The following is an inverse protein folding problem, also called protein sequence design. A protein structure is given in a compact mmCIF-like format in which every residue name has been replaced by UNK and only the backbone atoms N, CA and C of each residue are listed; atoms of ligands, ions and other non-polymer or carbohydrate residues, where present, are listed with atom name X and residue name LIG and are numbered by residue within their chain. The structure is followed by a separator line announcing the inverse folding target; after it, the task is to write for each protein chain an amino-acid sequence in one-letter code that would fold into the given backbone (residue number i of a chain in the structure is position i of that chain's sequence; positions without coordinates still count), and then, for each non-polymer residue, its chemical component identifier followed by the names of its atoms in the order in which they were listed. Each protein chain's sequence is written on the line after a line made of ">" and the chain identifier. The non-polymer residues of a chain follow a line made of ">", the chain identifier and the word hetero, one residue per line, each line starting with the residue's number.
data_IF_638938012556
#
_entry.id   IF_638938012556
#
_cell.length_a   1.000
_cell.length_b   1.000
_cell.length_c   1.000
_cell.angle_alpha   90.00
_cell.angle_beta   90.00
_cell.angle_gamma   90.00
#
_symmetry.space_group_name_H-M   'P 1'
#
loop_
_entity.id
_entity.type
_entity.pdbx_description
1 polymer ?
#
# COMPACT_ATOMS: atom_id res chain seq x y z
N UNK A 1 -42.82 13.01 -22.98
CA UNK A 1 -41.39 14.67 -23.08
C UNK A 1 -41.31 13.87 -21.60
N UNK A 2 -40.21 12.83 -22.06
CA UNK A 2 -38.72 13.02 -22.03
C UNK A 2 -38.20 12.57 -20.67
N UNK A 3 -37.10 12.31 -20.22
CA UNK A 3 -36.88 10.80 -20.39
C UNK A 3 -35.61 10.41 -19.78
N UNK A 4 -35.32 8.79 -20.04
CA UNK A 4 -34.77 8.36 -19.38
C UNK A 4 -33.63 8.57 -18.33
N UNK A 5 -33.52 7.60 -17.18
CA UNK A 5 -32.57 7.00 -16.54
C UNK A 5 -32.33 5.17 -16.72
N UNK A 6 -30.86 5.62 -16.59
CA UNK A 6 -30.03 4.50 -17.16
C UNK A 6 -30.51 2.87 -15.81
N UNK A 7 -29.94 1.53 -16.22
CA UNK A 7 -30.35 0.00 -16.08
C UNK A 7 -29.55 0.54 -14.94
N UNK A 8 -29.88 0.23 -13.65
CA UNK A 8 -28.49 0.13 -12.30
C UNK A 8 -28.49 -1.55 -12.60
N UNK A 9 -27.15 -2.00 -12.31
CA UNK A 9 -26.67 -3.31 -12.11
C UNK A 9 -26.89 -3.63 -10.76
N UNK A 10 -27.09 -5.08 -10.77
CA UNK A 10 -27.32 -5.81 -9.29
C UNK A 10 -25.82 -5.58 -8.65
N UNK A 11 -26.02 -4.67 -7.29
CA UNK A 11 -24.44 -4.71 -6.61
C UNK A 11 -25.18 -5.79 -5.23
N UNK A 12 -23.83 -6.69 -4.48
CA UNK A 12 -23.90 -7.43 -3.30
C UNK A 12 -23.33 -6.90 -2.49
N UNK A 13 -23.69 -6.33 -0.91
CA UNK A 13 -22.71 -6.42 -0.17
C UNK A 13 -22.65 -7.31 0.87
N UNK A 14 -21.56 -7.22 1.85
CA UNK A 14 -21.59 -8.16 2.59
C UNK A 14 -22.81 -8.01 3.97
N UNK A 15 -23.14 -6.79 4.13
CA UNK A 15 -24.44 -7.08 5.16
C UNK A 15 -25.68 -7.58 4.72
N UNK A 16 -26.05 -7.88 3.51
CA UNK A 16 -27.18 -8.94 2.41
C UNK A 16 -27.08 -9.95 2.94
N UNK A 17 -25.51 -10.54 3.45
CA UNK A 17 -25.34 -11.78 3.21
C UNK A 17 -24.98 -12.64 4.63
N UNK A 18 -25.42 -11.66 5.93
CA UNK A 18 -24.94 -11.77 7.22
C UNK A 18 -26.06 -13.29 7.65
N UNK A 19 -26.93 -12.53 7.72
CA UNK A 19 -28.43 -13.25 8.16
C UNK A 19 -28.56 -14.44 7.96
N UNK A 20 -28.60 -14.67 6.71
CA UNK A 20 -28.44 -16.11 5.85
C UNK A 20 -27.11 -17.07 6.09
N UNK A 21 -25.70 -16.54 6.65
CA UNK A 21 -24.76 -17.24 6.73
C UNK A 21 -24.91 -17.77 8.68
N UNK A 22 -25.37 -16.41 9.17
CA UNK A 22 -25.70 -16.87 10.49
C UNK A 22 -26.46 -17.98 10.87
N UNK A 23 -28.04 -17.93 10.04
CA UNK A 23 -28.57 -18.74 10.04
C UNK A 23 -28.55 -20.40 9.86
N UNK A 24 -27.63 -20.34 8.76
CA UNK A 24 -27.36 -21.31 7.76
C UNK A 24 -26.58 -22.54 9.04
N UNK A 25 -26.98 -23.77 8.75
CA UNK A 25 -26.42 -24.71 9.31
C UNK A 25 -24.47 -24.81 8.76
N UNK A 26 -23.87 -25.45 9.96
CA UNK A 26 -22.11 -25.16 9.57
C UNK A 26 -21.99 -25.96 7.99
N UNK A 27 -22.56 -27.02 7.58
CA UNK A 27 -22.07 -27.51 6.65
C UNK A 27 -22.85 -26.98 5.36
N UNK A 28 -23.81 -25.92 5.23
CA UNK A 28 -24.43 -25.33 4.03
C UNK A 28 -24.36 -24.33 3.65
N UNK A 29 -23.33 -23.62 4.90
CA UNK A 29 -23.25 -22.16 4.80
C UNK A 29 -22.96 -21.51 3.62
N UNK A 30 -21.78 -22.12 2.93
CA UNK A 30 -21.27 -21.73 1.79
C UNK A 30 -22.33 -21.92 0.32
N UNK A 31 -22.99 -22.80 0.57
CA UNK A 31 -24.45 -23.22 -0.91
C UNK A 31 -25.46 -22.07 0.06
N UNK A 32 -25.79 -21.53 1.01
CA UNK A 32 -26.72 -20.86 1.18
C UNK A 32 -26.38 -19.64 0.62
N UNK A 33 -25.01 -19.57 1.13
CA UNK A 33 -24.75 -17.72 0.67
C UNK A 33 -24.50 -17.69 -1.16
N UNK A 34 -24.15 -18.57 -1.48
CA UNK A 34 -24.34 -18.89 -3.41
C UNK A 34 -25.60 -18.41 -3.57
N UNK A 35 -26.80 -19.44 -3.13
CA UNK A 35 -27.97 -19.17 -3.70
C UNK A 35 -28.59 -17.95 -3.34
N UNK A 36 -28.13 -17.20 -1.98
CA UNK A 36 -28.49 -16.23 -1.63
C UNK A 36 -27.91 -14.56 -2.48
N UNK A 37 -26.55 -14.98 -2.97
CA UNK A 37 -26.24 -14.07 -4.24
C UNK A 37 -26.51 -14.46 -5.58
N UNK A 38 -27.58 -15.45 -5.84
CA UNK A 38 -27.74 -15.86 -7.22
C UNK A 38 -29.30 -14.72 -7.24
N UNK A 39 -30.06 -15.26 -5.68
CA UNK A 39 -31.33 -14.57 -5.60
C UNK A 39 -31.44 -12.94 -5.66
N UNK A 40 -30.47 -12.37 -5.51
CA UNK A 40 -30.01 -10.84 -5.61
C UNK A 40 -29.76 -10.05 -6.45
N UNK A 41 -29.14 -11.48 -7.37
CA UNK A 41 -28.90 -10.65 -9.19
C UNK A 41 -29.75 -10.79 -10.06
N UNK A 42 -30.75 -11.48 -9.53
CA UNK A 42 -32.02 -11.12 -10.72
C UNK A 42 -31.65 -11.95 -12.53
N UNK A 43 -31.22 -13.15 -12.31
CA UNK A 43 -31.25 -13.55 -13.89
C UNK A 43 -32.04 -14.36 -14.05
N UNK A 44 -32.74 -13.71 -15.07
CA UNK A 44 -33.79 -14.46 -15.99
C UNK A 44 -33.74 -15.72 -16.91
N UNK A 45 -31.96 -16.01 -16.93
CA UNK A 45 -31.69 -16.92 -17.70
C UNK A 45 -30.56 -18.22 -16.71
N UNK A 46 -30.28 -19.59 -17.36
CA UNK A 46 -29.19 -20.41 -16.52
C UNK A 46 -28.14 -19.37 -16.61
N UNK A 47 -27.45 -19.26 -15.65
CA UNK A 47 -26.09 -18.38 -15.31
C UNK A 47 -24.94 -19.31 -15.71
N UNK A 48 -24.47 -18.37 -16.53
CA UNK A 48 -22.70 -19.11 -17.27
C UNK A 48 -22.04 -19.84 -16.34
N UNK A 49 -21.50 -21.14 -16.81
CA UNK A 49 -20.53 -21.87 -16.20
C UNK A 49 -19.35 -21.09 -15.34
N UNK A 50 -19.01 -20.06 -16.07
CA UNK A 50 -17.97 -18.91 -15.22
C UNK A 50 -18.27 -18.17 -14.92
N UNK A 51 -19.92 -17.68 -14.50
CA UNK A 51 -20.60 -16.89 -13.84
C UNK A 51 -20.87 -17.96 -12.28
N UNK A 52 -21.32 -18.73 -12.65
CA UNK A 52 -21.96 -20.21 -11.69
C UNK A 52 -19.75 -20.28 -10.61
N UNK A 53 -19.19 -20.01 -11.45
CA UNK A 53 -17.73 -20.30 -10.63
C UNK A 53 -17.18 -18.85 -9.79
N UNK A 54 -17.47 -17.92 -10.51
CA UNK A 54 -17.32 -16.81 -9.74
C UNK A 54 -17.97 -16.59 -8.47
N UNK A 55 -19.27 -16.28 -8.36
CA UNK A 55 -20.30 -16.49 -7.21
C UNK A 55 -19.64 -17.42 -6.30
N UNK A 56 -19.39 -18.44 -6.62
CA UNK A 56 -18.77 -20.33 -5.51
C UNK A 56 -18.07 -19.23 -5.28
N UNK A 57 -16.79 -18.74 -5.83
CA UNK A 57 -15.38 -18.14 -4.97
C UNK A 57 -15.72 -17.14 -4.21
N UNK A 58 -16.76 -15.99 -4.90
CA UNK A 58 -16.84 -14.71 -3.69
C UNK A 58 -17.68 -15.39 -2.47
N UNK A 59 -18.68 -16.50 -2.03
CA UNK A 59 -19.28 -17.59 -1.42
C UNK A 59 -18.03 -18.06 -0.22
N UNK A 60 -17.41 -18.40 -0.75
CA UNK A 60 -16.19 -19.10 0.01
C UNK A 60 -15.56 -18.26 1.04
N UNK A 61 -14.82 -16.94 0.10
CA UNK A 61 -14.19 -15.84 0.54
C UNK A 61 -15.08 -15.12 1.70
N UNK A 62 -16.62 -14.67 1.33
CA UNK A 62 -17.12 -14.41 2.59
C UNK A 62 -17.28 -14.90 3.59
N UNK A 63 -18.05 -16.15 3.57
CA UNK A 63 -17.60 -17.10 4.40
C UNK A 63 -16.80 -17.47 5.60
N UNK A 64 -15.02 -17.42 4.82
CA UNK A 64 -13.82 -17.25 5.49
C UNK A 64 -13.85 -16.27 6.41
N UNK A 65 -13.99 -14.90 5.90
CA UNK A 65 -14.51 -13.38 6.43
C UNK A 65 -15.16 -13.64 7.34
N UNK A 66 -16.57 -13.81 7.26
CA UNK A 66 -17.62 -13.99 8.38
C UNK A 66 -17.07 -14.91 9.42
N UNK A 67 -16.92 -15.78 9.01
CA UNK A 67 -16.04 -16.83 10.56
C UNK A 67 -15.07 -16.70 11.57
N UNK A 68 -14.08 -15.37 11.02
CA UNK A 68 -13.48 -14.90 11.42
C UNK A 68 -13.50 -14.01 12.16
N UNK A 69 -14.01 -13.16 11.51
CA UNK A 69 -15.15 -11.97 12.28
C UNK A 69 -16.06 -12.13 13.29
N UNK A 70 -16.73 -13.21 13.53
CA UNK A 70 -17.50 -13.91 14.08
C UNK A 70 -16.82 -14.12 15.15
N UNK A 71 -16.01 -14.90 15.08
CA UNK A 71 -15.20 -15.17 17.00
C UNK A 71 -14.41 -14.49 17.54
N UNK A 72 -14.18 -13.17 16.49
CA UNK A 72 -13.48 -11.79 16.92
C UNK A 72 -14.73 -10.95 18.18
N UNK A 73 -15.65 -11.02 17.44
CA UNK A 73 -17.34 -9.98 18.06
C UNK A 73 -17.66 -11.06 19.20
N UNK A 74 -17.32 -12.47 19.40
CA UNK A 74 -17.64 -13.43 20.31
C UNK A 74 -19.13 -13.77 20.28
N UNK A 75 -19.41 -14.19 18.39
CA UNK A 75 -20.68 -14.56 18.37
C UNK A 75 -21.90 -13.83 18.90
N UNK A 76 -21.77 -12.51 18.73
CA UNK A 76 -22.72 -11.79 18.52
C UNK A 76 -23.08 -10.64 17.64
N UNK A 77 -24.01 -10.78 17.25
CA UNK A 77 -24.81 -10.55 15.97
C UNK A 77 -24.97 -8.41 16.13
N UNK A 78 -25.41 -8.32 17.41
CA UNK A 78 -25.19 -6.46 17.52
C UNK A 78 -23.82 -6.13 17.57
N UNK A 79 -22.88 -6.59 18.62
CA UNK A 79 -21.49 -6.43 17.95
C UNK A 79 -20.72 -6.61 16.63
N UNK A 80 -21.22 -7.37 15.62
CA UNK A 80 -20.41 -7.29 14.74
C UNK A 80 -20.84 -6.25 13.48
N UNK A 81 -22.12 -5.76 13.88
CA UNK A 81 -23.14 -4.92 13.32
C UNK A 81 -22.38 -3.43 13.92
N UNK A 82 -22.10 -3.17 15.22
CA UNK A 82 -21.57 -1.88 15.25
C UNK A 82 -19.86 -1.93 15.79
N UNK A 83 -19.31 -3.05 15.26
CA UNK A 83 -17.62 -2.91 15.54
C UNK A 83 -17.27 -2.87 13.77
N UNK A 84 -18.07 -3.63 13.00
CA UNK A 84 -17.62 -4.04 11.58
C UNK A 84 -18.54 -3.51 10.37
N UNK A 85 -18.98 -2.18 10.38
CA UNK A 85 -19.50 -1.22 9.73
C UNK A 85 -19.25 -0.77 8.12
N UNK A 86 -17.62 -0.68 8.43
CA UNK A 86 -17.09 -0.33 7.15
C UNK A 86 -16.85 -1.95 6.35
N UNK A 87 -16.72 -3.12 6.80
CA UNK A 87 -16.78 -4.21 6.54
C UNK A 87 -18.24 -4.98 5.47
N UNK A 88 -19.06 -4.25 6.31
CA UNK A 88 -20.35 -4.59 6.16
C UNK A 88 -20.97 -4.03 4.75
N UNK A 89 -20.52 -2.45 4.72
CA UNK A 89 -20.86 -2.06 3.34
C UNK A 89 -20.08 -2.19 2.31
N UNK A 90 -18.97 -3.05 1.67
CA UNK A 90 -18.49 -3.72 1.31
C UNK A 90 -18.82 -4.48 0.13
N UNK A 91 -19.01 -4.45 -1.23
CA UNK A 91 -19.12 -4.61 -1.97
C UNK A 91 -18.43 -5.85 -2.35
N UNK A 92 -19.54 -7.08 -2.34
CA UNK A 92 -18.60 -8.46 -2.52
C UNK A 92 -18.72 -8.93 -4.32
N UNK A 93 -20.08 -8.17 -5.31
CA UNK A 93 -20.25 -8.84 -6.07
C UNK A 93 -20.66 -7.88 -7.33
N UNK A 94 -20.76 -7.38 -8.74
CA UNK A 94 -21.19 -6.54 -9.52
C UNK A 94 -21.02 -7.25 -10.78
N UNK A 95 -22.55 -7.35 -11.31
CA UNK A 95 -22.50 -7.68 -12.67
C UNK A 95 -21.54 -6.62 -13.73
N UNK A 96 -21.32 -6.77 -14.63
CA UNK A 96 -20.65 -6.11 -15.37
C UNK A 96 -21.26 -6.81 -17.06
N UNK A 97 -22.01 -5.49 -17.76
CA UNK A 97 -22.93 -6.32 -18.81
C UNK A 97 -21.46 -6.19 -19.86
N UNK A 98 -20.46 -6.64 -20.04
CA UNK A 98 -19.10 -6.50 -21.02
C UNK A 98 -19.50 -7.71 -21.54
N UNK A 99 -20.54 -8.01 -23.28
CA UNK A 99 -19.94 -9.10 -24.16
C UNK A 99 -19.50 -9.10 -24.67
N UNK A 100 -18.03 -10.11 -24.94
CA UNK A 100 -17.54 -9.99 -25.97
C UNK A 100 -17.02 -11.95 -26.29
N UNK A 101 -17.75 -12.25 -26.71
CA UNK A 101 -16.91 -13.69 -27.73
C UNK A 101 -16.24 -13.69 -28.70
N UNK A 102 -15.56 -14.72 -29.05
CA UNK A 102 -14.71 -14.34 -29.46
C UNK A 102 -14.86 -16.03 -29.97
N UNK A 103 -15.69 -16.61 -30.65
CA UNK A 103 -15.80 -18.21 -31.22
C UNK A 103 -15.14 -17.73 -33.05
N UNK A 104 -14.21 -19.50 -33.12
CA UNK A 104 -13.43 -19.45 -34.59
C UNK A 104 -13.43 -20.14 -34.94
N UNK A 105 -14.53 -20.79 -36.17
CA UNK A 105 -14.49 -21.46 -36.71
C UNK A 105 -13.53 -21.95 -37.81
N UNK A 106 -13.40 -23.12 -38.00
CA UNK A 106 -12.23 -23.81 -39.04
C UNK A 106 -13.31 -23.95 -40.84
N UNK A 107 -12.38 -23.16 -41.16
CA UNK A 107 -12.65 -23.59 -42.98
C UNK A 107 -11.76 -24.25 -43.44
N UNK A 108 -11.86 -25.41 -43.93
CA UNK A 108 -10.72 -26.19 -44.99
C UNK A 108 -10.53 -25.75 -46.74
N UNK A 109 -9.76 -25.14 -46.84
CA UNK A 109 -9.29 -25.63 -48.41
C UNK A 109 -7.92 -25.72 -49.20
N UNK A 110 -7.82 -26.98 -49.95
CA UNK A 110 -6.38 -26.53 -50.89
C UNK A 110 -6.43 -27.26 -51.80
N UNK A 111 -6.18 -27.29 -53.53
CA UNK A 111 -4.69 -26.30 -53.84
C UNK A 111 -4.71 -26.18 -55.23
N UNK A 112 -3.58 -26.38 -55.64
CA UNK A 112 -2.88 -26.85 -56.64
C UNK A 112 -1.63 -26.71 -56.51
N UNK A 113 -0.56 -27.77 -56.70
CA UNK A 113 1.20 -28.01 -56.66
C UNK A 113 1.66 -26.78 -57.20
N UNK A 114 3.26 -27.09 -56.61
CA UNK A 114 4.33 -26.88 -57.41
C UNK A 114 5.51 -27.02 -56.26
N UNK A 115 6.72 -27.94 -56.47
CA UNK A 115 8.15 -27.92 -55.78
C UNK A 115 8.22 -28.53 -54.25
N UNK A 116 7.71 -29.19 -53.52
CA UNK A 116 8.19 -29.90 -52.40
C UNK A 116 9.22 -29.01 -51.71
N UNK A 117 8.71 -28.69 -50.73
CA UNK A 117 8.94 -28.03 -49.69
C UNK A 117 8.56 -26.79 -48.28
N UNK A 118 7.92 -26.86 -47.23
CA UNK A 118 7.70 -26.03 -46.58
C UNK A 118 8.76 -24.95 -46.50
N UNK A 119 7.83 -23.18 -46.99
CA UNK A 119 8.48 -22.28 -46.84
C UNK A 119 9.29 -22.12 -45.51
N UNK A 120 10.16 -21.82 -45.61
CA UNK A 120 11.08 -21.64 -44.17
C UNK A 120 10.31 -20.09 -42.96
N UNK A 121 9.73 -20.23 -42.59
CA UNK A 121 9.16 -19.47 -41.49
C UNK A 121 10.69 -18.32 -41.00
N UNK A 122 10.71 -17.10 -40.96
CA UNK A 122 11.17 -16.36 -40.29
C UNK A 122 11.85 -16.47 -39.10
N UNK A 123 13.23 -16.89 -38.22
CA UNK A 123 13.55 -17.04 -37.04
C UNK A 123 12.63 -17.20 -36.50
N UNK A 124 12.17 -15.37 -35.88
CA UNK A 124 11.65 -14.86 -34.83
C UNK A 124 10.43 -15.63 -34.73
N UNK A 125 9.73 -15.35 -36.07
CA UNK A 125 8.29 -15.86 -35.77
C UNK A 125 8.13 -17.60 -36.19
N UNK A 126 9.36 -18.14 -36.10
CA UNK A 126 9.15 -19.84 -35.63
C UNK A 126 8.97 -20.13 -34.11
N UNK A 127 8.32 -21.70 -33.90
CA UNK A 127 8.10 -21.96 -32.87
C UNK A 127 9.50 -22.05 -32.14
N UNK A 128 9.23 -22.59 -30.92
CA UNK A 128 10.61 -22.95 -29.74
C UNK A 128 10.98 -23.97 -30.23
N UNK A 129 10.23 -25.06 -30.68
CA UNK A 129 10.82 -26.74 -31.03
C UNK A 129 11.67 -26.25 -32.38
N UNK A 130 11.17 -25.32 -33.48
CA UNK A 130 12.01 -25.14 -34.59
C UNK A 130 13.10 -24.44 -34.24
N UNK A 131 13.05 -23.34 -33.70
CA UNK A 131 14.03 -22.50 -33.34
C UNK A 131 15.53 -23.37 -32.49
N UNK A 132 15.11 -24.39 -31.63
CA UNK A 132 16.31 -25.06 -31.17
C UNK A 132 16.63 -26.01 -32.16
N UNK A 133 16.13 -26.43 -32.98
CA UNK A 133 16.29 -27.32 -34.20
C UNK A 133 17.17 -26.61 -35.21
N UNK A 134 17.17 -25.59 -35.34
CA UNK A 134 18.25 -24.75 -36.04
C UNK A 134 19.33 -23.90 -35.57
N UNK A 135 18.65 -24.01 -34.31
CA UNK A 135 20.19 -23.44 -33.69
C UNK A 135 21.37 -25.02 -32.88
N UNK A 136 20.61 -26.31 -32.93
CA UNK A 136 21.12 -27.58 -32.23
C UNK A 136 22.53 -27.57 -33.60
N UNK A 137 22.38 -27.09 -35.02
CA UNK A 137 23.30 -27.27 -36.03
C UNK A 137 24.50 -26.54 -35.33
N UNK A 138 23.90 -25.12 -34.95
CA UNK A 138 24.88 -23.93 -34.84
C UNK A 138 25.91 -24.59 -32.80
N UNK A 139 25.02 -24.93 -32.29
CA UNK A 139 25.97 -25.65 -30.88
C UNK A 139 26.43 -27.12 -31.25
N UNK A 140 26.56 -28.12 -31.89
CA UNK A 140 26.91 -29.17 -31.85
C UNK A 140 28.85 -28.80 -32.10
N UNK A 141 29.48 -28.26 -32.86
CA UNK A 141 30.41 -27.66 -33.14
C UNK A 141 31.41 -26.68 -32.59
N UNK A 142 30.57 -25.86 -31.74
CA UNK A 142 30.90 -24.49 -30.62
C UNK A 142 30.57 -24.79 -29.34
N UNK A 143 32.05 -24.29 -28.86
CA UNK A 143 31.72 -23.83 -27.60
C UNK A 143 30.96 -22.86 -27.47
N UNK A 144 30.29 -22.88 -25.35
CA UNK A 144 29.37 -21.87 -25.08
C UNK A 144 30.03 -20.87 -25.37
N UNK A 145 31.56 -20.54 -24.63
CA UNK A 145 32.24 -19.01 -24.66
C UNK A 145 32.47 -18.76 -26.15
N UNK A 146 32.65 -19.39 -26.99
CA UNK A 146 32.37 -18.96 -28.31
C UNK A 146 31.39 -18.61 -28.85
N UNK A 147 30.37 -19.13 -28.65
CA UNK A 147 29.11 -18.50 -29.32
C UNK A 147 28.55 -17.28 -28.43
N UNK A 148 28.96 -16.98 -26.79
CA UNK A 148 28.79 -15.75 -26.30
C UNK A 148 29.92 -14.89 -26.90
N UNK A 149 31.20 -14.97 -27.52
CA UNK A 149 31.90 -14.09 -28.03
C UNK A 149 31.34 -13.57 -29.54
N UNK A 150 30.88 -14.91 -30.34
CA UNK A 150 30.04 -14.05 -31.45
C UNK A 150 29.08 -13.09 -31.07
N UNK A 151 28.49 -13.20 -30.49
CA UNK A 151 26.98 -12.47 -30.06
C UNK A 151 27.54 -10.84 -29.41
N UNK A 152 28.76 -10.80 -28.93
CA UNK A 152 29.47 -9.76 -28.51
C UNK A 152 30.06 -8.88 -29.53
N UNK A 153 30.47 -9.38 -30.34
CA UNK A 153 31.49 -9.19 -31.88
C UNK A 153 30.10 -8.85 -33.01
N UNK A 154 29.31 -9.33 -32.99
CA UNK A 154 27.94 -9.35 -33.89
C UNK A 154 27.18 -8.11 -33.08
N UNK A 155 27.29 -7.74 -31.82
CA UNK A 155 27.04 -6.61 -31.11
C UNK A 155 27.32 -5.04 -31.50
N UNK A 156 28.39 -5.16 -31.64
CA UNK A 156 29.36 -3.80 -31.77
C UNK A 156 30.00 -3.48 -30.21
N UNK A 157 29.53 -4.51 -29.33
CA UNK A 157 30.36 -4.08 -27.68
C UNK A 157 31.31 -4.50 -27.41
N UNK A 158 32.69 -3.48 -27.48
CA UNK A 158 33.87 -3.37 -27.36
C UNK A 158 33.87 -3.17 -26.07
N UNK A 159 32.55 -2.57 -25.44
CA UNK A 159 32.60 -2.18 -23.78
C UNK A 159 32.25 -2.58 -22.81
N UNK A 160 32.65 -2.85 -21.92
CA UNK A 160 31.64 -3.24 -20.78
C UNK A 160 30.46 -2.76 -20.06
N UNK A 161 29.51 -2.55 -20.81
CA UNK A 161 28.65 -2.16 -20.60
C UNK A 161 28.05 -3.14 -19.48
N UNK A 162 27.47 -2.51 -18.55
CA UNK A 162 26.64 -3.68 -17.22
C UNK A 162 25.37 -3.20 -18.05
N UNK A 163 24.98 -4.05 -18.33
CA UNK A 163 23.48 -4.65 -18.83
C UNK A 163 22.91 -4.38 -17.56
N UNK A 164 21.71 -4.23 -17.56
CA UNK A 164 20.75 -3.50 -16.27
C UNK A 164 20.64 -4.74 -15.77
N UNK A 165 21.28 -5.32 -14.57
CA UNK A 165 21.20 -6.18 -13.99
C UNK A 165 19.87 -6.21 -13.24
N UNK A 166 19.23 -6.35 -13.84
CA UNK A 166 17.63 -7.66 -13.51
C UNK A 166 18.71 -8.05 -11.99
N UNK A 167 17.89 -7.71 -10.98
CA UNK A 167 18.46 -8.44 -9.89
C UNK A 167 17.68 -9.85 -9.82
N UNK A 168 17.86 -10.78 -10.42
CA UNK A 168 17.17 -11.79 -10.34
C UNK A 168 18.07 -12.99 -9.98
N UNK A 169 17.88 -13.30 -8.14
CA UNK A 169 18.52 -14.26 -7.80
C UNK A 169 18.16 -15.77 -8.66
N UNK A 170 19.23 -16.26 -9.00
CA UNK A 170 19.35 -17.88 -9.39
C UNK A 170 18.77 -18.45 -8.57
N UNK A 171 18.15 -19.55 -8.91
CA UNK A 171 17.25 -20.67 -8.69
C UNK A 171 18.24 -20.85 -7.63
N UNK A 172 19.34 -21.21 -7.22
CA UNK A 172 20.14 -21.44 -6.65
C UNK A 172 19.99 -20.55 -5.19
N UNK A 173 20.31 -19.27 -5.42
CA UNK A 173 20.35 -18.39 -4.34
C UNK A 173 18.62 -18.09 -3.73
N UNK A 174 17.60 -18.11 -4.95
CA UNK A 174 16.20 -18.21 -4.68
C UNK A 174 15.76 -19.10 -3.63
N UNK A 175 15.91 -19.94 -3.93
CA UNK A 175 16.34 -21.44 -3.30
C UNK A 175 16.78 -21.23 -1.50
N UNK A 176 18.03 -21.02 -1.52
CA UNK A 176 18.75 -21.02 -0.57
C UNK A 176 18.18 -19.85 0.10
N UNK A 177 17.33 -18.74 0.22
CA UNK A 177 16.55 -17.74 0.44
C UNK A 177 15.36 -17.94 1.18
N UNK A 178 14.78 -18.96 0.63
CA UNK A 178 13.33 -19.62 0.45
C UNK A 178 13.26 -20.67 2.05
N UNK A 179 14.86 -21.43 1.91
CA UNK A 179 14.71 -22.32 3.26
C UNK A 179 15.77 -21.61 4.39
N UNK A 180 16.50 -20.81 4.02
CA UNK A 180 17.08 -19.85 5.13
C UNK A 180 16.11 -18.94 5.81
N UNK A 181 15.22 -18.43 5.22
CA UNK A 181 13.94 -17.43 5.64
C UNK A 181 12.80 -18.35 6.06
N UNK A 182 12.60 -19.44 5.80
CA UNK A 182 11.23 -20.60 5.83
C UNK A 182 10.30 -19.47 5.20
N UNK A 183 10.05 -19.51 3.58
CA UNK A 183 8.93 -18.83 3.06
C UNK A 183 8.98 -20.23 1.99
N UNK A 184 7.49 -19.83 2.51
CA UNK A 184 6.59 -20.98 1.04
C UNK A 184 6.52 -20.39 0.14
N UNK A 185 6.72 -21.14 -1.00
CA UNK A 185 6.00 -21.08 -2.12
C UNK A 185 5.75 -19.52 -2.74
N UNK A 186 4.51 -19.89 -2.32
CA UNK A 186 3.32 -18.49 -2.46
C UNK A 186 3.73 -17.16 -1.88
N UNK A 187 4.87 -17.45 -0.08
CA UNK A 187 5.20 -15.56 0.03
C UNK A 187 6.33 -15.33 -0.78
N UNK A 188 6.88 -15.96 -1.51
CA UNK A 188 8.16 -16.06 -2.38
C UNK A 188 7.68 -15.31 -3.79
N UNK A 189 6.83 -15.71 -3.75
CA UNK A 189 6.16 -15.48 -5.53
C UNK A 189 5.38 -14.05 -4.69
N UNK A 190 4.69 -13.75 -4.06
CA UNK A 190 4.57 -12.93 -3.69
C UNK A 190 5.20 -11.35 -3.30
N UNK A 191 6.37 -12.14 -2.59
CA UNK A 191 7.47 -10.93 -2.82
C UNK A 191 8.35 -10.40 -4.27
N UNK A 192 8.17 -11.98 -4.93
CA UNK A 192 8.56 -11.69 -6.50
C UNK A 192 7.89 -10.68 -7.35
N UNK A 193 6.79 -10.64 -7.02
CA UNK A 193 5.55 -10.24 -8.00
C UNK A 193 5.70 -8.51 -7.12
N UNK A 194 6.18 -8.15 -5.73
CA UNK A 194 5.98 -6.81 -5.40
C UNK A 194 7.54 -6.18 -5.74
N UNK A 195 8.29 -6.84 -6.46
CA UNK A 195 10.03 -6.58 -6.45
C UNK A 195 9.53 -6.00 -7.50
N UNK A 196 9.77 -4.79 -8.25
CA UNK A 196 10.15 -4.16 -9.37
C UNK A 196 9.22 -2.68 -9.58
N UNK A 197 8.76 -1.62 -8.96
CA UNK A 197 8.11 0.31 -9.31
C UNK A 197 7.89 0.39 -7.33
N UNK A 198 8.29 1.59 -7.71
CA UNK A 198 8.05 2.73 -6.76
C UNK A 198 6.23 3.19 -6.66
N UNK A 199 5.55 3.17 -5.06
CA UNK A 199 4.05 3.25 -5.13
C UNK A 199 3.71 4.60 -6.30
N UNK A 200 3.07 4.03 -7.52
CA UNK A 200 2.78 5.39 -8.17
C UNK A 200 0.83 5.80 -7.52
N UNK A 201 1.09 6.97 -7.79
CA UNK A 201 0.11 8.11 -7.17
C UNK A 201 -1.03 8.12 -7.79
N UNK A 202 -0.45 8.85 -9.26
CA UNK A 202 -1.35 9.17 -9.99
C UNK A 202 -0.48 9.44 -11.53
N UNK A 203 -1.07 9.12 -12.73
CA UNK A 203 -1.07 9.04 -13.88
C UNK A 203 -2.06 10.49 -14.75
N UNK A 204 -1.36 11.36 -15.30
CA UNK A 204 -1.81 12.46 -15.69
C UNK A 204 -1.10 12.74 -17.17
N UNK A 205 -1.95 13.05 -18.19
CA UNK A 205 -1.53 13.44 -19.39
C UNK A 205 -1.34 15.26 -19.51
N UNK A 206 -0.07 15.26 -19.65
CA UNK A 206 0.45 15.89 -19.10
C UNK A 206 0.07 17.45 -20.69
N UNK A 207 -0.30 17.03 -21.70
CA UNK A 207 -1.11 18.35 -22.14
C UNK A 207 -2.52 18.50 -22.30
N UNK A 208 -3.30 17.86 -22.11
CA UNK A 208 -4.55 17.73 -21.18
C UNK A 208 -4.98 18.50 -19.39
N UNK A 209 -3.82 17.75 -19.03
CA UNK A 209 -3.67 17.62 -17.91
C UNK A 209 -4.91 16.85 -16.77
N UNK A 210 -5.60 16.00 -17.57
CA UNK A 210 -6.77 14.86 -17.14
C UNK A 210 -5.30 13.90 -16.47
N UNK A 211 -6.10 13.51 -15.23
CA UNK A 211 -5.63 12.41 -14.52
C UNK A 211 -6.34 11.27 -15.13
N UNK A 212 -5.38 10.27 -16.21
CA UNK A 212 -5.77 9.18 -16.12
C UNK A 212 -5.91 8.07 -15.58
N UNK A 213 -5.04 8.06 -13.94
CA UNK A 213 -5.04 6.92 -13.16
C UNK A 213 -4.67 7.59 -11.44
N UNK A 214 -5.12 6.65 -11.02
CA UNK A 214 -5.17 7.50 -9.50
C UNK A 214 -5.15 6.07 -8.56
N UNK A 215 -4.65 5.92 -7.73
CA UNK A 215 -4.42 4.79 -6.58
C UNK A 215 -5.55 5.24 -5.86
N UNK A 216 -5.99 4.07 -5.76
CA UNK A 216 -7.66 4.08 -4.83
C UNK A 216 -7.14 3.92 -3.27
N UNK A 217 -6.05 3.41 -3.00
CA UNK A 217 -5.77 3.59 -1.28
C UNK A 217 -4.16 3.57 -1.62
N UNK A 218 -3.44 4.95 -1.77
CA UNK A 218 -2.31 5.14 -1.21
C UNK A 218 -1.54 4.65 -0.18
N UNK A 219 -2.24 4.71 0.45
CA UNK A 219 -1.78 3.94 2.01
C UNK A 219 -1.59 3.00 2.25
N UNK A 220 -1.81 2.21 1.24
CA UNK A 220 -2.14 0.84 1.80
C UNK A 220 -0.84 0.01 1.08
N UNK A 221 -0.37 -1.02 2.41
CA UNK A 221 1.12 -1.47 2.13
C UNK A 221 0.92 -2.52 0.62
N UNK A 222 -0.08 -2.92 0.26
CA UNK A 222 -0.03 -3.51 -1.20
C UNK A 222 0.28 -2.98 -2.62
N UNK A 223 0.34 -1.85 -1.81
CA UNK A 223 1.48 -0.41 -2.95
C UNK A 223 2.53 0.07 -2.57
N UNK A 224 2.85 -0.08 -1.67
CA UNK A 224 4.09 0.64 -1.23
C UNK A 224 5.18 -1.02 -1.44
N UNK A 225 6.39 -0.36 -2.86
CA UNK A 225 6.67 -1.41 -2.93
C UNK A 225 8.15 -1.37 -2.53
N UNK A 226 9.14 -2.31 -1.88
CA UNK A 226 10.32 -1.89 -1.47
C UNK A 226 11.40 -1.63 -2.68
N UNK A 227 12.00 -1.08 -2.15
CA UNK A 227 13.18 -0.68 -3.01
C UNK A 227 14.36 -1.26 -2.59
N UNK A 228 14.96 -0.77 -1.77
CA UNK A 228 16.16 -1.52 -1.02
C UNK A 228 15.85 -1.64 0.11
N UNK A 229 16.34 -2.88 0.45
CA UNK A 229 16.49 -3.39 2.24
C UNK A 229 17.80 -3.76 2.41
N UNK A 230 18.33 -3.23 3.91
CA UNK A 230 19.78 -3.73 4.75
C UNK A 230 19.42 -4.04 5.79
N UNK A 231 20.05 -5.09 6.21
CA UNK A 231 20.03 -5.42 7.32
C UNK A 231 21.45 -4.66 8.34
N UNK A 232 21.40 -3.15 8.34
CA UNK A 232 22.07 -3.12 9.38
C UNK A 232 20.65 -1.61 10.53
N UNK A 233 21.79 -0.83 11.56
CA UNK A 233 20.84 -0.32 11.74
C UNK A 233 20.99 1.32 11.36
N UNK A 234 20.20 1.92 11.16
CA UNK A 234 20.04 3.40 10.95
C UNK A 234 20.76 4.37 11.52
N UNK A 235 21.62 5.45 10.68
CA UNK A 235 22.13 5.91 11.49
C UNK A 235 22.15 7.34 10.59
N UNK A 236 23.21 8.09 10.65
CA UNK A 236 22.71 9.18 9.83
C UNK A 236 23.71 8.96 8.77
N UNK A 237 24.84 8.72 8.72
CA UNK A 237 25.73 8.39 7.46
C UNK A 237 24.72 7.81 6.44
N UNK A 238 24.28 6.44 6.62
CA UNK A 238 23.91 5.47 6.10
C UNK A 238 22.27 6.44 5.41
N UNK A 239 21.54 7.59 6.16
CA UNK A 239 20.38 7.87 5.42
C UNK A 239 20.83 9.21 4.25
N UNK A 240 22.44 9.76 4.74
CA UNK A 240 22.60 10.64 3.44
C UNK A 240 23.04 9.94 2.44
N UNK A 241 23.45 9.23 2.75
CA UNK A 241 24.53 8.51 1.44
C UNK A 241 22.86 7.59 0.78
N UNK A 242 22.13 7.17 1.43
CA UNK A 242 21.08 6.30 0.54
C UNK A 242 20.24 7.53 0.09
N UNK A 243 20.10 8.40 0.78
CA UNK A 243 19.26 9.36 -0.22
C UNK A 243 20.25 9.88 -1.77
N UNK A 244 21.15 10.92 -1.27
CA UNK A 244 22.11 10.60 -2.28
C UNK A 244 22.29 10.05 -3.52
N UNK A 245 22.02 8.71 -3.28
CA UNK A 245 22.40 7.48 -4.04
C UNK A 245 21.48 7.70 -5.13
N UNK A 246 19.78 7.67 -4.30
CA UNK A 246 18.54 7.52 -4.53
C UNK A 246 18.15 8.96 -5.60
N UNK A 247 18.73 10.13 -4.94
CA UNK A 247 18.53 10.97 -5.96
C UNK A 247 19.46 11.32 -6.97
N UNK A 248 20.64 10.59 -6.62
CA UNK A 248 21.47 10.90 -8.55
C UNK A 248 20.46 9.46 -9.02
N UNK A 249 19.87 8.67 -8.91
CA UNK A 249 19.25 7.61 -9.79
C UNK A 249 17.78 7.88 -10.32
N UNK A 250 17.45 9.27 -9.00
CA UNK A 250 16.32 9.94 -9.65
C UNK A 250 16.52 11.05 -11.21
N UNK A 251 17.50 12.14 -10.96
CA UNK A 251 18.15 12.43 -11.92
C UNK A 251 18.60 11.72 -13.48
N UNK A 252 18.71 10.42 -13.34
CA UNK A 252 18.97 9.73 -14.31
C UNK A 252 18.22 9.24 -15.29
N UNK A 253 16.95 9.00 -14.07
CA UNK A 253 15.72 8.85 -14.90
C UNK A 253 15.61 9.00 -16.53
N UNK A 254 15.29 8.01 -17.29
CA UNK A 254 15.02 7.95 -18.88
C UNK A 254 13.71 8.10 -19.30
N UNK A 255 12.71 8.65 -19.89
CA UNK A 255 11.48 8.90 -19.87
C UNK A 255 10.89 7.55 -20.69
N UNK A 256 10.09 6.70 -19.98
CA UNK A 256 9.73 5.21 -20.65
C UNK A 256 8.68 5.61 -22.03
N UNK A 257 9.16 4.65 -22.73
CA UNK A 257 8.66 4.21 -24.11
C UNK A 257 7.99 3.26 -24.33
N UNK A 258 6.15 3.28 -23.97
CA UNK A 258 5.43 2.52 -24.71
C UNK A 258 4.54 2.31 -25.91
N UNK A 259 5.42 1.22 -26.49
CA UNK A 259 4.01 1.01 -27.76
C UNK A 259 3.24 0.26 -27.67
N UNK A 260 2.06 0.47 -28.00
CA UNK A 260 0.83 -0.02 -27.63
C UNK A 260 0.65 -1.63 -28.58
N UNK A 261 -0.33 -2.25 -28.60
CA UNK A 261 -0.44 -3.48 -29.53
C UNK A 261 -1.09 -2.36 -31.16
N UNK A 262 -1.75 -1.80 -30.84
CA UNK A 262 -2.65 -0.85 -31.95
C UNK A 262 -1.65 -0.08 -32.58
N UNK A 263 -0.05 -0.03 -32.03
CA UNK A 263 0.54 1.03 -33.05
C UNK A 263 1.00 2.37 -32.73
N UNK A 264 0.05 2.89 -31.43
CA UNK A 264 0.05 3.81 -30.61
C UNK A 264 1.80 3.77 -29.94
N UNK A 265 2.06 4.64 -29.57
CA UNK A 265 3.66 5.02 -28.66
C UNK A 265 2.83 6.24 -28.14
N UNK A 266 3.28 5.72 -26.09
CA UNK A 266 3.46 6.76 -25.13
C UNK A 266 4.90 6.99 -24.73
N UNK A 267 5.19 8.16 -24.41
CA UNK A 267 6.53 8.60 -23.38
C UNK A 267 5.84 8.78 -22.11
N UNK A 268 6.35 8.57 -21.00
CA UNK A 268 5.79 8.20 -19.43
C UNK A 268 7.10 8.77 -18.82
N UNK A 269 7.09 10.12 -18.33
CA UNK A 269 8.09 10.78 -17.37
C UNK A 269 7.58 10.50 -15.78
N UNK A 270 8.54 10.31 -14.96
CA UNK A 270 8.47 9.73 -13.78
C UNK A 270 8.54 11.10 -12.83
N UNK A 271 7.80 11.54 -12.18
CA UNK A 271 7.78 12.41 -11.12
C UNK A 271 7.96 11.89 -9.63
N UNK A 272 9.30 12.25 -9.00
CA UNK A 272 9.04 11.03 -7.70
C UNK A 272 9.25 12.41 -6.62
N UNK A 273 8.81 12.16 -5.28
CA UNK A 273 8.50 12.80 -4.35
C UNK A 273 8.87 12.33 -2.84
N UNK A 274 9.82 12.54 -2.82
CA UNK A 274 10.49 11.52 -1.08
C UNK A 274 9.85 12.59 0.23
N UNK A 275 8.56 12.18 0.35
CA UNK A 275 7.87 12.28 1.29
C UNK A 275 7.04 11.52 2.26
N UNK A 276 7.78 10.36 2.15
CA UNK A 276 7.53 8.66 2.85
C UNK A 276 7.87 8.74 4.00
N UNK A 277 8.76 9.83 4.44
CA UNK A 277 9.40 10.06 6.08
C UNK A 277 8.97 10.05 7.11
N UNK A 278 10.06 9.50 8.38
CA UNK A 278 9.58 10.45 10.01
C UNK A 278 10.25 11.33 10.06
N UNK A 279 9.90 11.68 11.12
CA UNK A 279 10.71 12.94 11.53
C UNK A 279 12.23 13.24 11.85
N UNK A 280 12.90 11.65 12.11
CA UNK A 280 13.89 11.58 13.04
C UNK A 280 14.59 11.79 11.60
N UNK A 281 14.79 10.59 10.42
CA UNK A 281 14.91 11.14 9.45
C UNK A 281 14.82 12.11 8.47
N UNK A 282 14.31 13.11 8.45
CA UNK A 282 14.09 14.45 8.43
C UNK A 282 14.74 15.10 8.71
N UNK A 283 15.26 15.02 10.13
CA UNK A 283 15.86 15.97 10.87
C UNK A 283 17.70 15.69 9.98
N UNK A 284 17.94 14.44 9.84
CA UNK A 284 19.07 14.25 9.75
C UNK A 284 19.58 14.95 7.79
N UNK A 285 18.18 14.68 6.76
CA UNK A 285 18.57 15.60 6.11
C UNK A 285 18.68 16.90 5.83
N UNK A 286 18.08 17.56 7.15
CA UNK A 286 17.63 18.67 6.75
C UNK A 286 18.64 19.46 7.89
N UNK A 287 19.59 18.84 7.83
CA UNK A 287 20.61 18.86 9.19
C UNK A 287 20.55 19.39 10.56
N UNK A 288 19.13 18.94 10.52
CA UNK A 288 18.33 19.85 12.22
C UNK A 288 18.71 18.84 12.84
N UNK A 289 19.88 19.19 13.73
CA UNK A 289 20.11 18.16 14.62
C UNK A 289 19.34 18.20 16.09
N UNK A 290 18.63 18.76 16.28
CA UNK A 290 17.39 18.66 17.30
C UNK A 290 16.19 18.29 17.04
N UNK A 291 15.33 17.06 17.54
CA UNK A 291 13.89 17.01 17.39
C UNK A 291 13.33 17.99 17.78
N UNK A 292 13.26 18.61 18.12
CA UNK A 292 12.22 19.90 18.83
C UNK A 292 12.30 20.79 17.80
N UNK A 293 13.36 20.96 17.59
CA UNK A 293 13.22 22.20 16.21
C UNK A 293 12.66 21.94 14.84
N UNK A 294 11.61 22.95 14.30
CA UNK A 294 11.36 22.80 13.05
C UNK A 294 12.17 22.54 12.01
N UNK A 295 11.87 21.66 11.27
CA UNK A 295 13.15 21.76 9.59
C UNK A 295 12.79 22.21 8.82
N UNK A 296 11.37 23.14 8.63
CA UNK A 296 11.21 23.74 7.85
C UNK A 296 11.47 25.64 8.38
N UNK A 297 11.43 25.73 9.51
CA UNK A 297 11.05 27.58 9.91
C UNK A 297 12.80 27.79 10.74
N UNK A 298 13.18 26.45 11.02
CA UNK A 298 13.87 26.14 12.14
C UNK A 298 13.63 27.08 13.60
N UNK A 299 12.35 27.31 13.73
CA UNK A 299 11.76 27.44 15.22
C UNK A 299 11.93 26.47 16.20
N UNK A 300 12.84 27.17 17.16
CA UNK A 300 12.90 26.06 18.86
C UNK A 300 11.38 26.16 19.22
N UNK A 301 11.16 25.53 20.57
CA UNK A 301 9.90 25.58 21.24
C UNK A 301 9.97 26.67 22.29
N UNK A 302 10.80 27.43 22.59
CA UNK A 302 10.81 29.03 23.03
C UNK A 302 10.17 30.06 22.04
N UNK A 303 10.83 29.71 20.45
CA UNK A 303 10.25 30.81 19.87
C UNK A 303 9.05 30.28 19.12
N UNK A 304 8.30 29.28 19.52
CA UNK A 304 7.04 29.31 19.21
C UNK A 304 6.35 29.21 19.42
N UNK A 305 6.57 29.68 20.62
CA UNK A 305 5.67 30.25 21.87
C UNK A 305 5.45 31.86 21.98
N UNK A 306 6.70 32.40 20.60
CA UNK A 306 6.20 33.97 21.00
C UNK A 306 5.41 34.24 19.47
N UNK A 307 4.48 34.91 19.11
CA UNK A 307 4.16 35.93 18.00
C UNK A 307 4.88 36.23 17.07
N UNK A 308 5.88 36.38 17.94
CA UNK A 308 6.71 37.40 16.57
C UNK A 308 7.91 36.23 16.18
N UNK A 309 7.64 34.87 16.28
CA UNK A 309 8.43 33.72 15.97
C UNK A 309 7.55 33.52 14.96
N UNK A 310 6.65 34.20 14.50
CA UNK A 310 5.36 33.29 13.09
C UNK A 310 5.51 33.76 11.64
N UNK A 311 6.57 34.91 12.03
CA UNK A 311 6.89 35.66 10.69
C UNK A 311 8.54 34.73 9.87
N UNK A 312 9.09 33.83 10.57
CA UNK A 312 10.08 32.84 10.08
C UNK A 312 10.11 32.97 8.47
N UNK A 313 11.10 33.19 7.97
CA UNK A 313 11.12 32.43 6.29
C UNK A 313 11.49 31.04 6.34
N UNK A 314 10.86 30.69 5.59
CA UNK A 314 11.02 28.76 5.38
C UNK A 314 12.02 28.66 4.72
N UNK A 315 12.51 27.68 4.63
CA UNK A 315 14.18 26.89 4.06
C UNK A 315 13.07 25.71 3.39
N UNK A 316 12.44 26.35 2.20
CA UNK A 316 11.73 26.10 0.91
C UNK A 316 11.95 24.79 0.67
N UNK A 317 13.65 24.63 0.65
CA UNK A 317 14.18 23.29 0.05
C UNK A 317 13.88 22.27 0.99
N UNK A 318 12.93 22.20 1.75
CA UNK A 318 12.71 21.13 2.89
C UNK A 318 10.98 21.23 2.68
N UNK A 319 10.08 21.69 2.17
CA UNK A 319 9.03 21.25 1.24
C UNK A 319 8.83 19.95 0.32
N UNK A 320 10.21 19.37 0.19
CA UNK A 320 10.21 18.04 -0.59
C UNK A 320 10.20 16.84 0.23
N UNK A 321 10.16 17.44 1.96
CA UNK A 321 9.72 16.38 2.10
C UNK A 321 8.21 16.04 2.47
N UNK A 322 7.03 17.07 2.26
CA UNK A 322 6.17 16.99 2.96
C UNK A 322 5.89 17.17 4.55
N UNK A 323 4.59 16.57 4.75
CA UNK A 323 3.75 16.79 5.93
C UNK A 323 3.67 15.19 6.28
N UNK A 324 4.29 15.03 7.72
CA UNK A 324 4.40 13.61 8.54
C UNK A 324 3.05 12.99 8.53
N UNK A 325 1.64 13.32 8.01
CA UNK A 325 0.34 13.75 8.51
C UNK A 325 0.07 12.20 10.03
N UNK A 326 0.78 11.12 9.99
CA UNK A 326 0.74 9.92 10.64
C UNK A 326 1.07 10.64 12.26
N UNK A 327 2.75 10.83 12.15
CA UNK A 327 3.68 11.72 12.94
C UNK A 327 2.97 12.95 13.95
N UNK A 328 2.18 14.06 12.94
CA UNK A 328 1.27 15.04 13.02
C UNK A 328 0.46 14.45 14.42
N UNK A 329 -0.74 13.27 14.58
CA UNK A 329 -1.52 12.65 14.98
C UNK A 329 -1.25 12.80 16.32
N UNK A 330 -0.24 11.25 16.15
CA UNK A 330 0.75 11.15 16.93
C UNK A 330 1.12 12.31 18.36
N UNK A 331 1.90 13.25 17.55
CA UNK A 331 2.29 13.99 18.50
C UNK A 331 1.61 15.04 19.16
N UNK A 332 0.92 15.29 18.24
CA UNK A 332 -0.61 15.92 19.18
C UNK A 332 -1.25 15.34 20.13
N UNK A 333 -1.90 13.75 20.00
CA UNK A 333 -2.40 13.25 20.98
C UNK A 333 -1.18 13.11 22.37
N UNK A 334 0.08 13.30 21.73
CA UNK A 334 1.18 12.92 23.41
C UNK A 334 1.29 14.23 23.81
N UNK A 335 1.15 15.36 23.04
CA UNK A 335 1.46 16.78 23.54
C UNK A 335 0.30 17.33 24.35
N UNK A 336 -1.26 16.91 24.43
CA UNK A 336 -2.56 17.00 24.85
C UNK A 336 -2.25 16.13 26.07
N UNK A 337 -2.30 14.74 26.31
CA UNK A 337 -2.05 14.17 26.94
C UNK A 337 -1.09 14.54 28.33
N UNK A 338 0.35 15.07 27.78
CA UNK A 338 1.35 15.81 28.46
C UNK A 338 0.90 17.22 29.38
N UNK A 339 -0.03 17.87 28.48
CA UNK A 339 -0.54 18.79 28.96
C UNK A 339 -1.70 18.43 30.15
N UNK A 340 -2.37 17.46 29.73
CA UNK A 340 -3.35 16.92 30.89
C UNK A 340 -2.52 16.60 31.71
N UNK A 341 -1.35 15.73 32.23
CA UNK A 341 -0.73 15.04 32.91
C UNK A 341 -0.40 16.43 33.80
N UNK A 342 0.24 17.43 33.47
CA UNK A 342 0.89 18.72 34.05
C UNK A 342 -0.11 19.69 34.40
N UNK A 343 -1.53 19.55 34.17
CA UNK A 343 -2.60 20.59 34.67
C UNK A 343 -2.64 21.21 35.98
N UNK A 344 -2.39 20.20 37.04
CA UNK A 344 -2.51 20.82 38.24
C UNK A 344 -1.18 21.19 39.07
N UNK A 345 0.18 21.36 38.00
CA UNK A 345 0.97 21.83 38.64
C UNK A 345 1.01 23.52 37.23
N UNK A 346 0.40 23.33 36.55
CA UNK A 346 0.31 24.51 34.94
C UNK A 346 1.61 24.92 35.11
N UNK A 347 2.65 23.94 34.53
CA UNK A 347 4.17 24.47 34.46
C UNK A 347 4.63 23.57 33.50
N UNK A 348 5.13 23.71 32.67
CA UNK A 348 5.93 23.25 31.49
C UNK A 348 6.98 22.15 31.94
N UNK A 349 7.79 22.59 33.07
CA UNK A 349 8.82 22.17 33.76
C UNK A 349 8.48 21.52 34.86
N UNK A 350 8.59 19.91 34.88
CA UNK A 350 8.33 19.48 36.35
C UNK A 350 9.68 19.06 37.06
N UNK A 351 9.72 20.38 37.81
CA UNK A 351 10.71 20.44 38.95
C UNK A 351 10.41 19.62 40.24
N UNK A 352 11.64 19.47 41.18
CA UNK A 352 11.32 18.38 42.71
C UNK A 352 10.86 17.30 42.45
N UNK A 353 10.51 16.56 43.62
CA UNK A 353 10.04 15.58 43.53
C UNK A 353 8.69 15.53 44.19
N UNK A 354 8.18 16.93 44.58
CA UNK A 354 6.44 17.29 45.30
C UNK A 354 5.64 17.33 43.78
N UNK A 355 6.61 17.80 42.43
CA UNK A 355 5.45 18.18 41.10
C UNK A 355 5.59 16.57 40.33
N UNK A 356 6.73 16.23 40.45
CA UNK A 356 6.85 14.80 40.16
C UNK A 356 6.10 13.86 40.69
N UNK A 357 5.83 14.02 41.88
CA UNK A 357 4.85 12.99 42.69
C UNK A 357 3.06 13.57 42.16
N UNK A 358 2.60 14.44 42.00
CA UNK A 358 1.85 14.81 41.26
C UNK A 358 1.43 14.86 40.13
N UNK A 359 2.42 14.96 39.43
CA UNK A 359 1.86 14.78 37.63
C UNK A 359 2.04 13.42 37.00
N UNK A 360 2.49 12.33 38.30
CA UNK A 360 2.93 11.31 38.15
C UNK A 360 1.40 10.51 38.71
N UNK A 361 0.96 10.77 39.79
CA UNK A 361 -0.69 10.42 40.17
C UNK A 361 -1.55 10.92 39.10
N UNK A 362 -1.39 11.94 38.80
CA UNK A 362 -2.35 12.62 37.68
C UNK A 362 -2.28 11.24 36.64
N UNK A 363 -1.32 11.14 35.92
CA UNK A 363 -0.75 10.09 34.43
C UNK A 363 -1.82 9.32 35.18
N UNK A 364 -1.36 8.56 35.85
CA UNK A 364 -1.74 7.22 36.42
C UNK A 364 -3.76 7.19 36.79
N UNK A 365 -4.01 8.70 36.99
CA UNK A 365 -5.65 8.37 37.04
C UNK A 365 -5.87 8.74 35.69
N UNK A 366 -4.95 9.97 34.86
CA UNK A 366 -6.04 9.71 33.02
C UNK A 366 -5.24 8.59 32.60
N UNK A 367 -4.83 7.56 32.64
CA UNK A 367 -3.96 5.93 32.18
C UNK A 367 -5.64 5.53 32.44
N UNK A 368 -5.89 5.30 34.05
CA UNK A 368 -6.79 4.30 34.58
C UNK A 368 -8.17 4.92 33.89
N UNK A 369 -8.46 5.50 33.56
CA UNK A 369 -9.84 6.81 33.12
C UNK A 369 -9.81 6.34 31.62
N UNK A 370 -8.55 6.16 31.15
CA UNK A 370 -8.64 6.33 29.17
C UNK A 370 -9.00 4.31 29.52
N UNK A 371 -8.84 3.52 30.37
CA UNK A 371 -8.94 2.60 30.14
C UNK A 371 -9.92 2.02 30.37
N UNK A 372 -10.92 2.68 31.15
CA UNK A 372 -11.92 2.24 31.79
C UNK A 372 -12.94 3.11 30.67
N UNK A 373 -13.30 4.23 30.08
CA UNK A 373 -13.84 4.83 29.29
C UNK A 373 -13.80 4.21 28.22
N UNK A 374 -12.69 4.39 27.29
CA UNK A 374 -12.44 4.34 26.01
C UNK A 374 -12.09 2.43 25.93
N UNK A 375 -11.40 1.69 26.63
CA UNK A 375 -10.38 0.32 26.49
C UNK A 375 -9.19 1.08 26.12
N UNK A 376 -8.83 2.36 26.17
CA UNK A 376 -8.03 2.82 25.56
C UNK A 376 -6.49 2.51 26.91
N UNK A 377 -5.05 2.24 26.01
CA UNK A 377 -3.86 1.98 27.02
C UNK A 377 -2.96 3.36 26.14
N UNK A 378 -2.88 4.03 26.99
CA UNK A 378 -2.10 5.27 26.84
C UNK A 378 -0.80 5.01 27.41
N UNK A 379 0.31 6.19 27.03
CA UNK A 379 1.70 6.48 27.40
C UNK A 379 2.42 4.97 28.57
N UNK A 380 2.38 4.03 27.55
CA UNK A 380 3.00 2.65 28.29
C UNK A 380 4.02 2.43 26.94
N UNK A 381 5.16 2.21 27.43
CA UNK A 381 6.35 1.53 26.54
C UNK A 381 5.65 0.27 26.52
N UNK A 382 6.22 -0.08 24.96
CA UNK A 382 5.81 -1.74 24.79
C UNK A 382 7.46 -2.86 25.01
N UNK A 383 7.45 -4.18 24.99
CA UNK A 383 8.77 -4.57 25.03
C UNK A 383 9.38 -4.66 23.78
N UNK A 384 10.41 -4.18 23.58
CA UNK A 384 11.23 -4.52 22.70
C UNK A 384 11.58 -2.53 21.75
N UNK A 385 10.40 -2.26 21.69
CA UNK A 385 10.10 -0.76 20.72
C UNK A 385 8.81 -0.54 20.94
N UNK A 386 9.03 1.11 21.26
CA UNK A 386 7.29 1.83 21.04
C UNK A 386 6.90 2.00 21.98
N UNK A 387 5.69 2.76 21.68
CA UNK A 387 4.89 2.76 23.27
C UNK A 387 3.49 2.69 22.81
N UNK A 388 2.67 2.76 23.75
CA UNK A 388 0.74 2.68 23.71
C UNK A 388 0.29 3.71 22.94
N UNK A 389 1.32 4.75 22.11
CA UNK A 389 1.00 6.01 21.49
C UNK A 389 1.17 5.54 20.35
N UNK A 390 0.17 5.09 19.27
CA UNK A 390 0.14 5.02 18.01
C UNK A 390 -1.03 5.40 17.44
N UNK A 391 -0.98 5.07 15.94
CA UNK A 391 -1.66 5.84 15.36
C UNK A 391 -3.09 5.44 15.25
N UNK A 392 -3.99 3.88 16.07
CA UNK A 392 -4.76 3.67 15.93
C UNK A 392 -5.16 4.33 17.62
N UNK A 393 -4.26 4.37 18.66
CA UNK A 393 -4.44 5.01 20.00
C UNK A 393 -5.16 6.63 19.91
N UNK A 394 -4.35 7.76 18.88
CA UNK A 394 -4.64 8.53 18.32
C UNK A 394 -5.76 8.86 17.66
N UNK A 395 -5.88 8.28 16.77
CA UNK A 395 -7.75 7.95 16.49
C UNK A 395 -8.64 7.65 16.94
N UNK A 396 -8.59 6.91 18.46
CA UNK A 396 -9.72 6.27 19.25
C UNK A 396 -9.71 8.02 19.98
N UNK A 397 -8.72 8.39 20.57
CA UNK A 397 -8.77 9.41 21.52
C UNK A 397 -9.58 10.42 20.57
N UNK A 398 -9.31 11.37 19.55
CA UNK A 398 -9.21 12.15 18.62
C UNK A 398 -10.90 11.88 17.62
N UNK A 399 -11.58 10.76 17.72
CA UNK A 399 -12.66 10.43 17.39
C UNK A 399 -13.72 10.49 18.51
N UNK A 400 -13.43 10.51 20.30
CA UNK A 400 -14.05 10.65 21.08
C UNK A 400 -13.60 12.13 21.80
N UNK A 401 -13.61 12.87 21.29
CA UNK A 401 -13.19 14.51 21.84
C UNK A 401 -13.93 15.20 22.65
N UNK A 402 -14.94 14.55 23.63
CA UNK A 402 -15.54 15.19 24.34
C UNK A 402 -15.17 14.25 25.78
N UNK A 403 -15.19 12.55 25.81
CA UNK A 403 -14.28 12.11 26.58
C UNK A 403 -13.11 12.18 26.83
N UNK A 404 -12.41 12.18 25.72
CA UNK A 404 -10.90 12.66 25.59
C UNK A 404 -10.23 14.32 26.53
N UNK A 405 -11.44 15.44 26.51
CA UNK A 405 -11.73 16.51 27.21
C UNK A 405 -12.15 15.78 28.86
N UNK A 406 -13.03 15.74 28.94
CA UNK A 406 -13.55 15.33 30.60
C UNK A 406 -11.91 14.35 31.25
N UNK A 407 -11.67 13.16 30.42
CA UNK A 407 -10.59 12.42 31.27
C UNK A 407 -9.62 13.63 31.31
N UNK A 408 -8.84 14.02 30.33
CA UNK A 408 -7.53 14.82 30.38
C UNK A 408 -8.05 16.46 31.15
N UNK A 409 -9.34 16.98 31.25
CA UNK A 409 -9.18 18.08 31.41
C UNK A 409 -8.64 19.30 30.82
N UNK A 410 -8.43 18.93 29.76
CA UNK A 410 -8.14 19.74 28.16
C UNK A 410 -9.15 19.88 27.84
N UNK A 411 -9.41 21.77 27.75
CA UNK A 411 -10.84 22.31 27.04
C UNK A 411 -10.81 21.77 25.53
N UNK A 412 -12.04 21.33 25.30
CA UNK A 412 -12.86 20.70 24.19
C UNK A 412 -12.60 21.59 22.58
N UNK A 413 -13.33 22.85 22.95
CA UNK A 413 -13.46 23.94 22.39
C UNK A 413 -12.20 24.65 21.77
N UNK A 414 -11.08 24.91 22.84
CA UNK A 414 -9.16 25.40 22.56
C UNK A 414 -10.38 26.84 21.82
N UNK A 415 -10.89 27.67 22.14
CA UNK A 415 -11.59 28.60 21.49
C UNK A 415 -11.02 29.89 22.33
N UNK A 416 -10.07 30.47 21.95
CA UNK A 416 -9.14 31.95 22.16
C UNK A 416 -8.58 31.96 23.33
N UNK A 417 -7.15 31.79 23.38
CA UNK A 417 -6.38 32.55 24.14
C UNK A 417 -6.20 34.04 23.48
N UNK A 418 -7.14 34.60 23.39
CA UNK A 418 -7.65 36.16 23.05
C UNK A 418 -8.38 36.77 24.62
N UNK A 419 -7.95 36.94 25.31
CA UNK A 419 -8.41 38.09 26.30
C UNK A 419 -7.70 37.58 27.78
N UNK A 420 -6.82 38.61 27.87
CA UNK A 420 -6.18 38.67 29.29
C UNK A 420 -4.95 39.62 28.72
#
# INVERSE_FOLDING_TARGET
>A
MAGNEAGHGAIVRNRDLIDVWIEAPRGNRKQMVYEKILSLIDITDEPSKHLKSNIMKCSQLFGLKMANKWQKVGQSRNRLLQNQVYWLDKIIYRINNDSEENTSSDEEQEPPCRSVGRPRVPFEEASKKTKRRRVAELTTDRSANELQFVVNVVSGSNHSEVSPQIFSFSTAEALALMVDLDISVRKYLLLRSVINAMTPLRLIDMETNKVLWKTESPSSTLYCRPFKFLFKKENADLVRNTEKEIITKIENLIPIEIKTKEGHSYIIDVDMMLTMLDGSVGNVLSETNSTMKCIICGATPKDMNTLAGINRPPNVDNYRFGLSTLHCWIRFFECLLHIGYRLPITSWQVRGPENKAIVEANKKRIQAEFRAKLSLVVDKPKPGYGSSNDGNTARIFFHNPQTSSDITGVDRESRNLRSS
#
